data_IF_186768184474
#
_entry.id   IF_186768184474
#
_cell.length_a   1.000
_cell.length_b   1.000
_cell.length_c   1.000
_cell.angle_alpha   90.00
_cell.angle_beta   90.00
_cell.angle_gamma   90.00
#
_symmetry.space_group_name_H-M   'P 1'
#
loop_
_entity.id
_entity.type
_entity.pdbx_description
1 polymer ?
#
# COMPACT_ATOMS: atom_id res chain seq x y z
N UNK A 1 -1.66 6.47 -18.99
CA UNK A 1 -2.68 6.36 -18.37
C UNK A 1 -2.84 5.21 -17.49
N UNK A 2 -3.06 5.33 -16.06
CA UNK A 2 -3.32 3.92 -15.12
C UNK A 2 -4.71 3.24 -15.54
N UNK A 3 -5.50 2.72 -15.60
CA UNK A 3 -6.85 1.98 -15.56
C UNK A 3 -6.87 0.95 -14.68
N UNK A 4 -8.04 1.17 -14.04
CA UNK A 4 -8.08 0.32 -12.69
C UNK A 4 -9.85 -0.46 -12.89
N UNK A 5 -9.53 -2.11 -13.08
CA UNK A 5 -10.52 -3.17 -13.62
C UNK A 5 -11.32 -3.57 -12.84
N UNK A 6 -10.70 -4.14 -11.20
CA UNK A 6 -11.12 -4.86 -9.98
C UNK A 6 -11.86 -4.66 -9.24
N UNK A 7 -11.51 -3.74 -8.69
CA UNK A 7 -12.43 -3.30 -7.31
C UNK A 7 -13.70 -2.59 -7.41
N UNK A 8 -14.81 -3.15 -6.83
CA UNK A 8 -15.69 -2.18 -6.93
C UNK A 8 -15.44 -0.37 -6.78
N UNK A 9 -15.94 0.41 -7.93
CA UNK A 9 -16.04 1.85 -7.37
C UNK A 9 -15.49 2.44 -6.50
N UNK A 10 -16.57 2.76 -5.62
CA UNK A 10 -16.94 2.41 -3.92
C UNK A 10 -15.33 2.27 -3.13
N UNK A 11 -14.53 0.81 -3.23
CA UNK A 11 -13.57 0.46 -2.44
C UNK A 11 -12.44 1.34 -3.10
N UNK A 12 -11.73 0.96 -4.49
CA UNK A 12 -10.63 1.64 -4.84
C UNK A 12 -11.07 3.43 -4.83
N UNK A 13 -12.28 3.75 -4.90
CA UNK A 13 -12.30 5.41 -4.75
C UNK A 13 -11.85 6.10 -3.39
N UNK A 14 -11.43 5.60 -2.12
CA UNK A 14 -10.85 5.89 -1.43
C UNK A 14 -9.33 6.15 -1.90
N UNK A 15 -8.57 5.21 -2.00
CA UNK A 15 -7.05 5.15 -2.65
C UNK A 15 -7.28 6.00 -3.61
N UNK A 16 -8.18 5.74 -4.70
CA UNK A 16 -7.74 7.20 -5.82
C UNK A 16 -7.58 8.26 -5.37
N UNK A 17 -8.90 8.67 -4.33
CA UNK A 17 -8.77 10.07 -3.77
C UNK A 17 -7.37 10.17 -3.00
N UNK A 18 -7.43 9.34 -1.72
CA UNK A 18 -5.70 9.45 -0.88
C UNK A 18 -4.62 10.02 -1.66
N UNK A 19 -4.01 8.76 -2.75
CA UNK A 19 -3.11 8.29 -2.93
C UNK A 19 -2.67 8.59 -4.17
N UNK A 20 -3.61 8.79 -5.37
CA UNK A 20 -3.60 8.54 -6.69
C UNK A 20 -3.89 10.34 -7.19
N UNK A 21 -4.80 11.11 -6.35
CA UNK A 21 -5.26 12.07 -6.85
C UNK A 21 -6.16 12.34 -7.46
N UNK A 22 -6.88 11.36 -7.97
CA UNK A 22 -7.99 11.19 -8.79
C UNK A 22 -7.48 10.93 -10.29
N UNK A 23 -6.84 10.77 -10.40
CA UNK A 23 -6.03 9.86 -11.65
C UNK A 23 -5.76 8.71 -12.39
N UNK A 24 -7.02 7.75 -11.49
CA UNK A 24 -6.93 6.61 -11.77
C UNK A 24 -8.41 6.36 -12.09
N UNK A 25 -8.11 5.73 -13.98
CA UNK A 25 -9.41 5.87 -14.46
C UNK A 25 -9.94 4.40 -14.28
N UNK A 26 -10.90 4.63 -13.28
CA UNK A 26 -11.93 3.92 -12.69
C UNK A 26 -12.73 2.99 -14.09
N UNK A 27 -12.62 1.56 -14.29
CA UNK A 27 -13.78 1.07 -15.39
C UNK A 27 -14.01 -0.46 -14.78
N UNK A 28 -13.93 -0.79 -13.28
CA UNK A 28 -14.77 -1.47 -12.97
C UNK A 28 -16.35 -1.29 -13.17
N UNK A 29 -16.95 -2.79 -13.12
CA UNK A 29 -18.42 -2.81 -13.62
C UNK A 29 -19.39 -3.43 -12.49
N UNK A 30 -18.47 -3.52 -11.55
CA UNK A 30 -19.07 -4.13 -9.79
C UNK A 30 -20.30 -3.45 -9.70
N UNK A 31 -21.42 -4.04 -9.55
CA UNK A 31 -22.85 -3.16 -9.42
C UNK A 31 -23.41 -3.87 -7.80
N UNK A 32 -22.32 -4.27 -6.70
CA UNK A 32 -22.62 -4.62 -5.37
C UNK A 32 -23.21 -3.49 -4.59
N UNK A 33 -24.41 -3.81 -3.91
CA UNK A 33 -25.48 -2.74 -3.61
C UNK A 33 -24.52 -1.82 -2.45
N UNK A 34 -24.01 -2.69 -1.63
CA UNK A 34 -23.88 -2.45 -0.67
C UNK A 34 -21.58 -2.71 -0.48
N UNK A 35 -20.64 -2.23 -1.14
CA UNK A 35 -19.54 -2.61 -0.95
C UNK A 35 -18.58 -2.20 -0.11
N UNK A 36 -19.23 -1.37 0.75
CA UNK A 36 -18.55 -0.53 1.82
C UNK A 36 -19.36 -1.31 3.22
N UNK A 37 -19.08 -1.54 4.45
CA UNK A 37 -19.60 -2.36 5.45
C UNK A 37 -18.32 -2.15 6.78
N UNK A 38 -18.99 -1.04 7.80
CA UNK A 38 -18.76 -0.97 8.88
C UNK A 38 -19.21 -2.01 10.18
N UNK A 39 -18.91 -3.11 10.41
CA UNK A 39 -19.61 -3.44 11.58
C UNK A 39 -19.05 -3.23 12.86
N UNK A 40 -19.56 -2.41 13.90
CA UNK A 40 -18.94 -1.97 15.11
C UNK A 40 -19.17 -2.95 16.23
N UNK A 41 -17.92 -2.77 17.12
CA UNK A 41 -17.73 -4.25 17.69
C UNK A 41 -16.69 -3.76 19.12
N UNK A 42 -17.66 -3.58 20.07
CA UNK A 42 -17.06 -3.22 21.35
C UNK A 42 -15.77 -4.00 21.89
N UNK A 43 -14.94 -3.56 21.84
CA UNK A 43 -13.42 -3.64 22.58
C UNK A 43 -13.13 -3.84 23.74
N UNK A 44 -13.48 -3.73 25.01
CA UNK A 44 -13.15 -3.38 25.99
C UNK A 44 -12.75 -5.15 26.80
N UNK A 45 -12.06 -4.34 27.90
CA UNK A 45 -11.67 -5.66 29.07
C UNK A 45 -10.62 -6.71 28.13
N UNK A 46 -10.32 -6.88 27.01
CA UNK A 46 -9.26 -7.19 26.13
C UNK A 46 -8.72 -8.09 27.39
N UNK A 47 -8.04 -9.55 27.38
CA UNK A 47 -7.15 -10.02 27.91
C UNK A 47 -5.87 -9.47 27.35
N UNK A 48 -5.58 -9.70 26.11
CA UNK A 48 -4.31 -9.15 25.46
C UNK A 48 -4.58 -8.09 24.63
N UNK A 49 -3.07 -7.65 24.40
CA UNK A 49 -3.12 -6.08 23.58
C UNK A 49 -3.52 -6.63 22.42
N UNK A 50 -4.34 -5.83 21.54
CA UNK A 50 -4.38 -5.75 20.27
C UNK A 50 -5.09 -7.30 19.89
N UNK A 51 -5.77 -7.42 20.73
CA UNK A 51 -6.53 -8.91 20.52
C UNK A 51 -7.38 -8.77 21.08
N UNK A 52 -9.16 -9.06 19.78
CA UNK A 52 -10.79 -8.74 19.94
C UNK A 52 -11.26 -10.00 20.17
N UNK A 53 -11.51 -10.86 21.16
CA UNK A 53 -12.55 -11.81 20.85
C UNK A 53 -13.83 -11.28 20.24
N UNK A 54 -14.15 -10.10 20.86
CA UNK A 54 -15.41 -9.65 19.83
C UNK A 54 -15.85 -9.67 18.26
N UNK A 55 -14.64 -9.10 18.29
CA UNK A 55 -14.53 -9.07 16.19
C UNK A 55 -13.96 -10.37 15.71
N UNK A 56 -13.57 -11.21 16.76
CA UNK A 56 -13.30 -12.58 16.07
C UNK A 56 -14.33 -13.36 16.15
N UNK A 57 -15.56 -13.05 17.15
CA UNK A 57 -16.86 -13.89 16.92
C UNK A 57 -17.46 -13.41 15.70
N UNK A 58 -17.62 -12.00 15.77
CA UNK A 58 -18.46 -10.84 14.65
C UNK A 58 -17.91 -11.65 13.45
N UNK A 59 -16.63 -12.01 12.74
CA UNK A 59 -15.76 -12.55 11.52
C UNK A 59 -16.83 -13.74 11.77
N UNK A 60 -16.57 -14.67 12.07
CA UNK A 60 -16.93 -16.03 12.17
C UNK A 60 -18.81 -15.93 11.90
N UNK A 61 -19.57 -14.68 12.58
CA UNK A 61 -20.94 -15.06 12.36
C UNK A 61 -20.93 -14.25 10.86
N UNK A 62 -20.75 -13.40 10.35
CA UNK A 62 -20.22 -13.08 9.17
C UNK A 62 -19.90 -13.74 8.18
N UNK A 63 -18.77 -14.34 8.20
CA UNK A 63 -18.58 -15.71 7.27
C UNK A 63 -19.45 -16.68 7.42
N UNK A 64 -20.60 -17.27 8.21
CA UNK A 64 -21.59 -18.07 8.44
C UNK A 64 -22.83 -17.10 7.54
N UNK A 65 -23.09 -16.75 7.51
CA UNK A 65 -24.10 -15.32 6.67
C UNK A 65 -23.85 -15.29 4.95
N UNK A 66 -22.77 -16.10 4.92
CA UNK A 66 -21.86 -14.96 3.46
C UNK A 66 -21.32 -16.31 3.07
N UNK A 67 -21.94 -17.85 3.06
CA UNK A 67 -21.09 -18.95 2.42
C UNK A 67 -20.99 -19.06 1.18
N UNK A 68 -21.43 -18.13 0.12
CA UNK A 68 -21.60 -18.14 -0.91
C UNK A 68 -19.89 -17.39 -2.00
N UNK A 69 -19.55 -16.59 -0.72
CA UNK A 69 -18.38 -15.85 -0.93
C UNK A 69 -17.21 -15.54 -0.80
N UNK A 70 -16.08 -16.09 -1.58
CA UNK A 70 -14.69 -16.01 -1.27
C UNK A 70 -14.51 -14.62 -0.16
N UNK A 71 -13.81 -15.09 1.20
CA UNK A 71 -13.32 -14.13 2.33
C UNK A 71 -11.86 -14.49 2.32
N UNK A 72 -11.49 -13.26 2.64
CA UNK A 72 -10.43 -13.08 3.63
C UNK A 72 -10.02 -12.10 4.19
N UNK A 73 -9.46 -13.23 5.78
CA UNK A 73 -9.50 -11.36 7.01
C UNK A 73 -7.92 -11.21 7.12
N UNK A 74 -7.93 -9.46 6.92
CA UNK A 74 -6.71 -9.06 7.13
C UNK A 74 -6.79 -8.48 8.55
N UNK A 75 -5.33 -8.91 9.55
CA UNK A 75 -5.27 -7.59 10.68
C UNK A 75 -3.78 -7.45 10.50
N UNK A 76 -3.84 -6.19 11.36
CA UNK A 76 -2.22 -6.32 11.32
C UNK A 76 -1.44 -6.73 12.90
N UNK A 77 -2.11 -7.23 13.27
CA UNK A 77 -1.43 -8.01 14.92
C UNK A 77 -1.62 -9.44 14.66
N UNK A 78 -0.45 -10.06 14.86
CA UNK A 78 -0.24 -11.35 14.77
C UNK A 78 -1.59 -12.21 15.97
N UNK A 79 -1.50 -11.28 17.24
CA UNK A 79 -2.22 -12.27 18.28
C UNK A 79 -3.24 -12.06 17.77
N UNK A 80 -4.11 -10.92 16.94
CA UNK A 80 -5.52 -11.04 16.52
C UNK A 80 -5.50 -11.98 15.39
N UNK A 81 -4.15 -12.22 14.82
CA UNK A 81 -4.86 -13.71 13.64
C UNK A 81 -5.12 -14.72 14.09
N UNK A 82 -4.30 -14.75 15.30
CA UNK A 82 -4.62 -16.37 15.75
C UNK A 82 -5.92 -16.93 16.54
N UNK A 83 -6.38 -15.76 17.21
CA UNK A 83 -7.74 -15.31 17.99
C UNK A 83 -8.64 -15.74 16.74
N UNK A 84 -9.00 -15.38 15.79
CA UNK A 84 -9.76 -14.91 14.11
C UNK A 84 -9.57 -16.69 14.10
N UNK A 85 -8.11 -16.89 13.56
CA UNK A 85 -7.89 -18.74 13.54
C UNK A 85 -8.25 -19.72 14.08
N UNK A 86 -8.74 -19.37 15.63
CA UNK A 86 -8.91 -20.11 16.72
C UNK A 86 -10.33 -20.68 16.30
N UNK A 87 -11.19 -19.08 16.42
CA UNK A 87 -12.40 -19.00 16.19
C UNK A 87 -13.18 -19.70 15.02
N UNK A 88 -12.35 -19.60 13.64
CA UNK A 88 -12.37 -20.24 12.76
C UNK A 88 -12.58 -21.35 12.73
N UNK A 89 -11.59 -22.15 13.12
CA UNK A 89 -11.70 -23.35 13.56
C UNK A 89 -12.62 -24.00 14.36
N UNK A 90 -12.59 -23.74 15.48
CA UNK A 90 -13.58 -24.25 16.68
C UNK A 90 -14.91 -24.27 15.95
N UNK A 91 -15.04 -23.13 15.00
CA UNK A 91 -16.73 -23.23 14.64
C UNK A 91 -16.66 -23.74 13.08
N UNK A 92 -15.58 -24.64 13.07
CA UNK A 92 -15.48 -25.29 11.79
C UNK A 92 -15.46 -25.13 10.39
N UNK A 93 -14.59 -23.80 10.31
CA UNK A 93 -14.50 -23.21 8.98
C UNK A 93 -13.32 -23.32 8.52
N UNK A 94 -13.50 -23.83 7.40
CA UNK A 94 -11.66 -23.69 6.95
C UNK A 94 -11.53 -22.97 5.42
N UNK A 95 -12.51 -22.04 4.92
CA UNK A 95 -12.60 -22.04 3.80
C UNK A 95 -12.41 -20.41 3.73
N UNK A 96 -11.70 -19.53 4.44
CA UNK A 96 -11.87 -18.72 5.18
C UNK A 96 -10.07 -18.45 5.28
N UNK A 97 -9.13 -17.10 4.43
CA UNK A 97 -8.43 -16.83 4.92
C UNK A 97 -8.01 -15.99 5.56
N UNK A 98 -7.14 -16.63 7.02
CA UNK A 98 -6.34 -15.17 7.65
C UNK A 98 -5.38 -15.07 7.34
N UNK A 99 -4.81 -13.66 7.55
CA UNK A 99 -3.62 -13.21 7.86
C UNK A 99 -3.04 -11.95 8.25
N UNK A 100 -1.98 -11.33 8.04
CA UNK A 100 -1.45 -10.38 8.29
C UNK A 100 -1.05 -9.77 6.78
N UNK A 101 -0.70 -8.76 6.40
CA UNK A 101 -0.65 -7.91 4.97
C UNK A 101 0.48 -8.57 4.49
N UNK A 102 1.37 -9.39 5.05
CA UNK A 102 2.17 -9.55 4.42
C UNK A 102 2.15 -11.05 3.67
N UNK A 103 0.72 -11.34 4.27
CA UNK A 103 0.70 -12.86 3.76
C UNK A 103 -0.24 -12.62 2.85
N UNK A 104 -1.12 -11.47 2.45
CA UNK A 104 -1.81 -11.14 1.24
C UNK A 104 -1.53 -10.83 0.05
N UNK A 105 -0.04 -10.78 -0.33
CA UNK A 105 0.45 -10.59 -1.87
C UNK A 105 0.14 -11.31 -2.64
N UNK A 106 -1.11 -10.82 -4.06
CA UNK A 106 -0.77 -11.58 -4.81
C UNK A 106 -2.56 -11.79 -5.06
N UNK A 107 -3.29 -12.27 -3.63
CA UNK A 107 -4.49 -13.05 -4.26
C UNK A 107 -5.35 -11.97 -3.77
N UNK A 108 -6.68 -12.23 -4.77
CA UNK A 108 -7.67 -11.23 -4.32
C UNK A 108 -9.20 -12.12 -3.97
N UNK A 109 -9.97 -11.79 -2.94
CA UNK A 109 -11.25 -12.43 -2.71
C UNK A 109 -12.47 -11.34 -3.41
N UNK A 110 -13.55 -12.08 -3.02
CA UNK A 110 -14.79 -11.25 -3.54
C UNK A 110 -14.97 -10.01 -1.99
N UNK A 111 -14.76 -10.93 -1.04
CA UNK A 111 -15.31 -9.68 0.05
C UNK A 111 -13.56 -9.95 0.96
N UNK A 112 -13.27 -8.45 1.52
CA UNK A 112 -12.14 -8.65 2.61
C UNK A 112 -12.82 -8.10 3.58
N UNK A 113 -12.48 -8.68 4.61
CA UNK A 113 -12.80 -8.32 6.15
C UNK A 113 -11.30 -8.00 6.45
N UNK A 114 -11.55 -6.51 7.16
CA UNK A 114 -10.51 -5.95 7.76
C UNK A 114 -10.83 -5.69 9.36
N UNK A 115 -9.89 -6.48 10.26
CA UNK A 115 -10.22 -6.43 11.65
C UNK A 115 -8.94 -5.41 12.23
N UNK A 116 -9.56 -4.09 12.61
CA UNK A 116 -8.84 -3.36 13.49
C UNK A 116 -8.21 -3.79 14.79
N UNK A 117 -8.41 -4.55 15.21
CA UNK A 117 -8.52 -5.15 16.89
C UNK A 117 -7.77 -3.77 17.88
N UNK A 118 -8.28 -2.67 17.65
CA UNK A 118 -7.91 -1.80 18.51
C UNK A 118 -9.18 -1.22 19.54
N UNK A 119 -8.32 -1.88 20.77
CA UNK A 119 -9.04 -2.19 22.20
C UNK A 119 -8.39 -1.20 22.91
N UNK A 120 -8.78 -0.99 24.45
CA UNK A 120 -8.97 -0.35 25.11
C UNK A 120 -7.16 -0.41 26.11
N UNK A 121 -6.89 -1.57 25.28
CA UNK A 121 -5.23 -2.02 25.93
C UNK A 121 -4.33 -1.11 24.89
N UNK A 122 -4.77 -0.66 23.18
CA UNK A 122 -3.93 -0.32 22.62
C UNK A 122 -3.27 1.19 23.14
N UNK A 123 -1.98 1.17 22.87
CA UNK A 123 -1.67 2.39 22.93
C UNK A 123 -0.90 3.35 21.98
N UNK A 124 -0.63 4.76 22.10
CA UNK A 124 -1.00 5.46 20.73
C UNK A 124 0.33 5.33 20.05
N UNK A 125 1.43 4.84 20.69
CA UNK A 125 2.93 4.39 19.51
C UNK A 125 2.08 3.03 18.36
N UNK A 126 1.83 2.14 19.03
CA UNK A 126 1.01 1.28 18.68
C UNK A 126 -0.05 2.00 17.47
N UNK A 127 -0.83 2.83 17.61
CA UNK A 127 -1.81 3.28 16.53
C UNK A 127 -1.33 4.06 15.87
N UNK A 128 -0.01 4.76 16.30
CA UNK A 128 0.40 5.83 15.18
C UNK A 128 1.42 5.10 14.28
N UNK A 129 2.18 3.63 14.83
CA UNK A 129 2.40 3.08 13.14
C UNK A 129 1.01 2.63 12.21
N UNK A 130 0.17 2.55 13.23
CA UNK A 130 -0.68 1.57 12.31
C UNK A 130 -1.84 2.71 11.36
N UNK A 131 -2.11 3.97 11.73
CA UNK A 131 -2.52 4.86 11.13
C UNK A 131 -2.20 5.64 9.92
N UNK A 132 -1.15 5.07 9.51
CA UNK A 132 -0.13 6.03 8.11
C UNK A 132 0.25 4.51 7.55
N UNK A 133 0.10 3.66 7.78
CA UNK A 133 0.58 2.42 7.09
C UNK A 133 0.08 2.36 5.68
N UNK A 134 0.40 2.56 4.73
CA UNK A 134 0.15 2.77 2.87
C UNK A 134 -0.10 1.73 2.81
N UNK A 135 0.84 0.79 3.16
CA UNK A 135 0.60 -0.68 2.67
C UNK A 135 -0.27 -1.76 3.26
N UNK A 136 -0.77 -1.60 4.56
CA UNK A 136 -1.75 -2.20 5.03
C UNK A 136 -2.70 -1.74 4.70
N UNK A 137 -3.18 -0.32 4.19
CA UNK A 137 -4.95 0.43 3.74
C UNK A 137 -4.58 0.07 2.40
N UNK A 138 -3.52 0.12 1.47
CA UNK A 138 -4.10 -0.19 0.10
C UNK A 138 -4.15 -1.84 0.20
N UNK A 139 -3.31 -2.58 0.33
CA UNK A 139 -4.01 -4.10 0.52
C UNK A 139 -5.37 -4.28 1.11
N UNK A 140 -6.14 -4.04 2.07
CA UNK A 140 -7.06 -4.08 3.12
C UNK A 140 -8.24 -3.68 1.66
N UNK A 141 -7.85 -2.16 0.92
CA UNK A 141 -9.18 -1.94 -0.06
C UNK A 141 -8.82 -2.51 -1.29
N UNK A 142 -7.70 -2.49 -2.41
CA UNK A 142 -7.16 -3.34 -3.28
C UNK A 142 -7.55 -4.78 -3.50
N UNK A 143 -7.38 -5.80 -2.22
CA UNK A 143 -7.64 -7.51 -2.63
C UNK A 143 -9.36 -7.56 -2.46
N UNK A 144 -10.37 -6.40 -2.07
CA UNK A 144 -11.52 -6.79 -2.10
C UNK A 144 -12.19 -6.27 -3.91
N UNK A 145 -12.66 -7.45 -4.36
CA UNK A 145 -13.18 -7.45 -5.55
C UNK A 145 -14.52 -6.59 -4.83
N UNK A 146 -15.49 -7.12 -4.93
CA UNK A 146 -16.92 -6.78 -4.55
C UNK A 146 -16.95 -5.90 -3.37
N UNK A 147 -16.48 -6.07 -2.13
CA UNK A 147 -17.00 -5.73 -0.78
C UNK A 147 -15.55 -5.61 0.10
N UNK A 148 -15.78 -4.56 0.63
CA UNK A 148 -14.55 -4.01 1.55
C UNK A 148 -15.39 -4.24 2.77
N UNK A 149 -15.06 -4.94 4.11
CA UNK A 149 -15.63 -4.90 5.40
C UNK A 149 -14.76 -4.22 6.28
N UNK A 150 -14.92 -3.90 6.92
CA UNK A 150 -14.11 -3.06 8.25
C UNK A 150 -14.99 -3.63 9.42
N UNK A 151 -13.88 -4.39 10.62
CA UNK A 151 -14.31 -4.76 12.07
C UNK A 151 -13.98 -3.71 13.00
N UNK A 152 -14.31 -2.86 13.89
CA UNK A 152 -13.80 -2.28 15.05
C UNK A 152 -14.62 -1.35 15.90
N UNK A 153 -14.13 -0.56 16.65
CA UNK A 153 -14.19 -0.11 17.47
C UNK A 153 -14.32 1.21 17.42
N UNK A 154 -15.13 2.17 17.31
CA UNK A 154 -15.07 3.36 17.19
C UNK A 154 -15.18 4.33 18.21
N UNK A 155 -15.40 4.14 19.60
CA UNK A 155 -14.60 4.48 20.44
C UNK A 155 -13.35 4.82 20.75
N UNK A 156 -12.61 3.08 20.32
CA UNK A 156 -11.58 3.25 20.29
C UNK A 156 -10.67 3.70 19.39
N UNK A 157 -10.95 3.94 18.34
CA UNK A 157 -10.47 4.67 17.34
C UNK A 157 -10.35 5.97 17.32
N UNK A 158 -11.64 6.70 17.96
CA UNK A 158 -11.68 8.24 18.51
C UNK A 158 -10.75 8.53 19.34
N UNK A 159 -10.50 7.81 20.34
CA UNK A 159 -9.74 7.83 21.85
C UNK A 159 -8.21 7.85 21.13
N UNK A 160 -8.03 6.98 20.27
CA UNK A 160 -6.33 7.07 19.39
C UNK A 160 -6.38 8.18 18.67
N UNK A 161 -7.01 8.76 17.83
CA UNK A 161 -7.27 9.84 16.90
C UNK A 161 -7.11 11.15 17.90
N UNK A 162 -6.23 11.76 16.80
CA UNK A 162 -6.17 13.75 17.62
C UNK A 162 -6.43 14.71 16.32
N UNK A 163 -7.30 15.49 16.89
CA UNK A 163 -7.89 16.24 16.17
C UNK A 163 -6.22 16.99 14.85
N UNK A 164 -6.64 17.05 13.46
CA UNK A 164 -5.35 17.36 13.03
C UNK A 164 -4.39 16.55 12.47
N UNK A 165 -4.27 15.75 13.30
CA UNK A 165 -3.55 15.05 12.36
C UNK A 165 -3.74 13.84 11.18
N UNK A 166 -2.71 14.10 10.57
CA UNK A 166 -2.75 13.11 9.26
C UNK A 166 -2.97 11.59 9.77
N UNK A 167 -4.70 11.16 9.61
CA UNK A 167 -4.47 9.80 10.12
C UNK A 167 -5.58 8.83 8.76
N UNK A 168 -4.50 8.43 7.80
CA UNK A 168 -5.41 7.53 6.91
C UNK A 168 -6.49 6.64 7.05
N UNK A 169 -5.72 5.80 8.04
CA UNK A 169 -6.69 4.92 8.85
C UNK A 169 -8.50 5.45 9.53
N UNK A 170 -8.33 6.33 10.05
CA UNK A 170 -9.70 7.47 10.88
C UNK A 170 -10.31 7.62 9.13
N UNK A 171 -9.11 7.97 8.59
CA UNK A 171 -10.78 8.81 6.73
C UNK A 171 -11.11 7.21 6.34
N UNK A 172 -10.58 6.34 6.53
CA UNK A 172 -10.81 5.07 6.03
C UNK A 172 -12.01 4.86 6.63
N UNK A 173 -12.13 4.69 7.78
CA UNK A 173 -13.36 3.58 8.74
C UNK A 173 -14.50 4.77 8.87
N UNK A 174 -14.43 6.13 8.49
CA UNK A 174 -15.29 7.19 8.52
C UNK A 174 -15.87 6.90 6.76
N UNK A 175 -14.71 7.08 5.52
CA UNK A 175 -15.49 6.58 4.59
C UNK A 175 -16.17 5.27 4.43
N UNK A 176 -16.01 4.59 4.87
CA UNK A 176 -16.38 3.10 5.34
C UNK A 176 -17.95 2.89 5.96
N UNK A 177 -17.71 3.67 6.92
CA UNK A 177 -19.32 3.80 7.88
C UNK A 177 -20.02 4.47 7.29
N UNK A 178 -20.00 5.65 6.51
CA UNK A 178 -20.58 6.50 5.60
C UNK A 178 -20.98 6.37 3.75
N UNK A 179 -20.53 4.84 3.68
CA UNK A 179 -20.82 4.22 2.43
C UNK A 179 -20.47 5.13 1.24
N UNK A 180 -18.93 5.91 1.66
CA UNK A 180 -18.15 6.45 0.56
C UNK A 180 -18.70 7.99 0.83
N UNK A 181 -19.51 8.73 1.37
CA UNK A 181 -20.14 10.07 1.31
C UNK A 181 -19.35 10.76 2.47
N UNK A 182 -17.76 10.60 2.42
CA UNK A 182 -17.18 11.21 3.42
C UNK A 182 -15.74 12.03 2.29
N UNK A 183 -15.50 13.54 3.27
CA UNK A 183 -14.55 14.21 2.63
C UNK A 183 -13.04 13.34 3.08
N UNK A 184 -12.20 13.11 1.69
CA UNK A 184 -10.96 12.62 1.83
C UNK A 184 -9.83 13.85 1.30
N UNK A 185 -9.07 13.13 2.64
CA UNK A 185 -7.77 14.66 2.33
C UNK A 185 -7.02 14.25 1.24
N UNK A 186 -6.76 14.39 0.63
CA UNK A 186 -5.23 14.27 -0.68
C UNK A 186 -4.31 14.35 -0.12
N UNK A 187 -3.44 13.10 -0.20
CA UNK A 187 -1.88 13.36 -0.01
C UNK A 187 -0.95 13.70 -1.32
N UNK A 188 -0.44 14.76 -1.19
CA UNK A 188 0.54 15.19 -1.98
C UNK A 188 1.33 13.45 -2.51
N UNK A 189 1.64 13.00 -4.13
CA UNK A 189 1.77 12.02 -4.19
C UNK A 189 3.90 12.30 -3.97
N UNK A 190 4.09 11.24 -2.70
CA UNK A 190 5.70 11.15 -3.03
C UNK A 190 5.98 11.06 -4.38
N UNK A 191 6.60 11.19 -4.92
CA UNK A 191 7.06 11.38 -6.18
C UNK A 191 6.66 10.24 -7.27
N UNK A 192 5.43 9.78 -7.37
CA UNK A 192 5.10 8.40 -7.92
C UNK A 192 4.66 8.71 -9.12
N UNK A 193 4.75 9.21 -10.31
CA UNK A 193 4.78 9.26 -11.53
C UNK A 193 4.89 8.24 -12.02
N UNK A 194 3.45 7.18 -12.36
CA UNK A 194 2.71 6.17 -13.30
C UNK A 194 3.60 5.22 -13.05
N UNK A 195 4.23 4.34 -12.54
CA UNK A 195 4.94 2.79 -13.04
C UNK A 195 4.87 2.15 -11.61
N UNK A 196 4.18 1.09 -11.87
CA UNK A 196 4.00 -0.36 -10.90
C UNK A 196 5.70 -0.61 -11.11
N UNK A 197 6.33 -1.58 -9.53
CA UNK A 197 5.68 -2.16 -8.59
C UNK A 197 6.89 -2.15 -7.66
N UNK A 198 6.94 -3.14 -6.85
CA UNK A 198 6.74 -3.25 -5.21
C UNK A 198 8.19 -3.78 -4.46
N UNK A 199 8.91 -2.90 -3.97
CA UNK A 199 9.66 -3.05 -2.52
C UNK A 199 9.48 -2.74 -1.46
N UNK A 200 9.47 -3.23 -0.36
CA UNK A 200 9.39 -3.24 0.68
C UNK A 200 10.50 -2.05 0.94
N UNK A 201 10.16 -0.73 1.71
CA UNK A 201 11.20 0.55 2.24
C UNK A 201 12.36 -0.12 2.85
N UNK A 202 12.26 -1.25 3.38
CA UNK A 202 13.32 -2.16 4.10
C UNK A 202 14.49 -2.90 3.00
N UNK A 203 13.66 -3.65 1.63
CA UNK A 203 14.69 -4.27 1.15
C UNK A 203 15.23 -3.05 -0.11
N UNK A 204 14.57 -1.61 -0.02
CA UNK A 204 15.37 -0.91 -0.64
C UNK A 204 16.48 0.05 0.21
N UNK A 205 15.92 -0.30 1.32
CA UNK A 205 17.25 0.43 2.13
C UNK A 205 18.32 -0.41 2.71
N UNK A 206 17.90 -1.55 2.59
CA UNK A 206 19.01 -2.56 2.54
C UNK A 206 20.02 -2.70 1.04
N UNK A 207 19.43 -2.61 0.16
CA UNK A 207 19.93 -2.40 -1.72
C UNK A 207 20.64 -0.81 -1.48
N UNK A 208 20.45 0.35 -0.35
CA UNK A 208 20.87 1.33 -0.51
C UNK A 208 22.45 1.15 0.30
N UNK A 209 21.82 0.59 1.29
CA UNK A 209 22.85 0.58 2.62
C UNK A 209 24.45 -0.37 1.99
N UNK A 210 23.99 -1.42 1.02
CA UNK A 210 24.76 -2.42 0.67
C UNK A 210 25.80 -1.64 -0.74
N UNK A 211 24.69 -0.59 -1.42
CA UNK A 211 25.39 -0.35 -2.53
C UNK A 211 26.21 0.82 -2.26
N UNK A 212 25.77 1.93 -0.83
CA UNK A 212 26.90 2.89 -0.41
C UNK A 212 27.62 2.39 0.09
N UNK A 213 27.57 0.89 0.86
CA UNK A 213 29.18 0.50 1.32
C UNK A 213 29.74 0.00 -0.14
N UNK A 214 29.44 -0.43 -0.83
CA UNK A 214 30.40 -0.75 -2.53
C UNK A 214 30.89 0.37 -2.75
N UNK A 215 30.13 1.54 -3.36
CA UNK A 215 30.44 2.92 -3.74
C UNK A 215 32.03 3.20 -2.25
N UNK A 216 31.67 3.23 -1.11
CA UNK A 216 32.56 3.90 -0.10
C UNK A 216 33.71 2.27 -0.15
N UNK A 217 33.81 1.56 -0.31
CA UNK A 217 35.21 0.38 -0.59
C UNK A 217 35.43 0.59 -1.88
N UNK A 218 35.25 1.30 -2.94
CA UNK A 218 35.77 1.61 -4.28
C UNK A 218 36.36 2.83 -3.70
N UNK A 219 36.84 4.04 -2.83
CA UNK A 219 37.32 5.04 -2.68
C UNK A 219 39.14 4.97 -2.89
N UNK A 220 39.26 3.85 -3.20
CA UNK A 220 40.76 3.92 -3.72
C UNK A 220 41.02 4.50 -4.57
N UNK A 221 40.07 5.23 -5.43
CA UNK A 221 40.19 6.10 -6.49
C UNK A 221 39.50 7.74 -5.54
N UNK A 222 40.62 8.89 -6.15
CA UNK A 222 40.36 9.86 -5.15
C UNK A 222 39.14 10.95 -5.47
N UNK A 223 37.96 9.98 -6.55
CA UNK A 223 36.75 10.65 -6.89
C UNK A 223 35.77 9.96 -5.36
N UNK A 224 35.11 11.01 -5.54
CA UNK A 224 33.47 11.05 -4.67
C UNK A 224 32.36 10.49 -5.37
N UNK A 225 31.44 9.55 -5.13
CA UNK A 225 30.65 9.71 -5.96
C UNK A 225 29.38 9.43 -4.95
N UNK A 226 28.05 9.81 -4.97
CA UNK A 226 26.67 9.80 -4.50
C UNK A 226 25.40 9.49 -5.59
N UNK A 227 24.75 8.45 -4.50
CA UNK A 227 23.45 7.89 -5.47
C UNK A 227 22.49 8.80 -5.12
N UNK A 228 21.68 9.40 -5.64
CA UNK A 228 20.14 10.17 -5.67
C UNK A 228 19.31 9.48 -6.07
N UNK A 229 17.93 9.53 -5.27
CA UNK A 229 17.03 8.46 -5.60
C UNK A 229 15.74 9.41 -6.33
N UNK A 230 14.70 9.07 -6.95
CA UNK A 230 14.04 9.72 -7.86
C UNK A 230 14.27 10.21 -8.66
N UNK A 231 14.99 10.11 -9.27
CA UNK A 231 16.09 11.77 -10.49
C UNK A 231 15.35 11.75 -11.33
N UNK A 232 14.71 13.26 -11.69
CA UNK A 232 13.90 13.15 -13.06
C UNK A 232 14.76 13.08 -14.16
N UNK A 233 14.63 11.91 -15.57
CA UNK A 233 15.64 12.04 -16.49
C UNK A 233 16.06 13.36 -17.46
N UNK A 234 14.63 14.51 -16.97
CA UNK A 234 15.51 15.98 -17.47
C UNK A 234 16.54 16.31 -16.75
N UNK A 235 16.46 16.03 -15.38
CA UNK A 235 17.93 16.21 -14.69
C UNK A 235 19.11 15.97 -14.79
N UNK A 236 19.42 14.39 -15.43
CA UNK A 236 20.41 13.35 -15.91
C UNK A 236 21.05 14.38 -17.39
N UNK A 237 19.65 14.38 -18.10
CA UNK A 237 20.26 14.91 -19.69
C UNK A 237 19.95 15.98 -20.13
N UNK A 238 20.59 16.85 -20.44
CA UNK A 238 20.73 18.54 -21.04
C UNK A 238 20.58 18.49 -22.42
N UNK A 239 19.13 18.71 -23.04
CA UNK A 239 19.01 19.30 -23.78
C UNK A 239 18.84 18.90 -25.34
N UNK A 240 17.72 18.70 -26.07
CA UNK A 240 17.68 19.44 -27.79
C UNK A 240 17.09 17.92 -28.85
N UNK A 241 16.93 16.75 -28.44
CA UNK A 241 16.07 16.69 -29.68
C UNK A 241 15.56 15.22 -29.15
N UNK A 242 14.22 15.20 -29.49
CA UNK A 242 13.14 14.67 -29.39
C UNK A 242 11.99 14.96 -28.29
N UNK A 243 10.71 15.44 -28.49
CA UNK A 243 9.51 15.53 -27.14
C UNK A 243 9.26 14.20 -27.14
N UNK A 244 9.92 13.59 -26.35
CA UNK A 244 9.36 12.23 -25.43
C UNK A 244 8.49 12.40 -24.38
N UNK A 245 7.45 12.04 -24.28
CA UNK A 245 6.40 11.88 -22.63
C UNK A 245 7.26 11.38 -21.70
N UNK A 246 8.20 10.64 -22.27
CA UNK A 246 8.63 10.35 -20.72
C UNK A 246 10.01 11.08 -20.16
N UNK A 247 10.63 12.25 -21.21
CA UNK A 247 11.06 13.49 -20.83
C UNK A 247 10.70 14.21 -19.58
N UNK A 248 9.42 14.36 -19.44
CA UNK A 248 8.28 15.35 -18.56
C UNK A 248 7.90 14.86 -17.52
N UNK A 249 8.06 13.13 -17.47
CA UNK A 249 6.96 12.41 -16.28
C UNK A 249 8.02 11.21 -15.82
N UNK A 250 9.20 11.03 -16.96
CA UNK A 250 9.92 9.39 -16.20
C UNK A 250 10.62 10.12 -15.50
N UNK A 251 11.77 9.22 -14.70
CA UNK A 251 12.68 9.13 -13.14
C UNK A 251 12.99 7.82 -12.94
N UNK A 252 14.45 7.99 -13.11
CA UNK A 252 15.12 7.10 -12.72
C UNK A 252 15.16 6.74 -11.14
N UNK A 253 15.41 5.49 -10.53
CA UNK A 253 14.78 5.13 -9.36
C UNK A 253 16.25 5.30 -8.41
N UNK A 254 17.77 5.24 -9.24
CA UNK A 254 18.31 5.75 -9.03
C UNK A 254 19.68 6.07 -9.57
N UNK A 255 20.82 7.50 -9.68
CA UNK A 255 21.47 7.76 -10.06
C UNK A 255 22.56 8.13 -9.09
N UNK A 256 23.45 7.06 -9.89
CA UNK A 256 24.72 7.70 -9.34
C UNK A 256 25.69 8.82 -10.15
N UNK A 257 26.19 9.86 -9.29
CA UNK A 257 27.15 10.48 -9.36
C UNK A 257 28.13 10.59 -9.38
N UNK A 258 29.39 11.24 -10.08
CA UNK A 258 30.82 10.89 -9.34
C UNK A 258 30.84 12.47 -10.05
N UNK A 259 32.03 13.22 -8.60
CA UNK A 259 32.41 14.38 -8.77
C UNK A 259 33.77 14.94 -9.65
N UNK A 260 33.16 15.63 -10.37
CA UNK A 260 34.24 16.21 -11.62
C UNK A 260 34.64 17.41 -11.15
N UNK A 261 36.05 17.94 -10.57
CA UNK A 261 35.99 19.10 -10.04
C UNK A 261 34.83 19.54 -9.09
N UNK A 262 33.87 20.65 -9.94
CA UNK A 262 32.49 21.56 -9.15
C UNK A 262 31.56 20.81 -9.23
N UNK A 263 31.51 20.08 -10.41
CA UNK A 263 30.51 19.50 -10.88
C UNK A 263 29.99 18.10 -10.56
N UNK A 264 28.24 17.48 -10.75
CA UNK A 264 28.09 16.35 -10.37
C UNK A 264 27.50 15.88 -11.66
N UNK A 265 28.76 14.59 -12.69
CA UNK A 265 28.36 14.63 -13.02
C UNK A 265 27.34 13.14 -13.22
N UNK A 266 26.30 12.74 -13.64
CA UNK A 266 25.58 11.70 -13.90
C UNK A 266 26.41 10.23 -14.49
N UNK A 267 26.51 9.01 -13.99
CA UNK A 267 27.26 8.27 -14.45
C UNK A 267 27.18 6.96 -14.60
N UNK A 268 25.68 6.68 -13.89
CA UNK A 268 25.28 5.31 -14.12
C UNK A 268 23.84 5.42 -13.40
N UNK A 269 22.93 4.99 -14.07
CA UNK A 269 21.33 4.74 -14.32
C UNK A 269 21.26 3.51 -13.45
N UNK A 270 20.28 3.31 -12.15
CA UNK A 270 20.24 2.51 -11.74
C UNK A 270 18.37 2.03 -11.38
N UNK A 271 17.52 0.93 -12.47
CA UNK A 271 16.03 0.77 -12.00
C UNK A 271 16.11 -0.48 -11.35
N UNK A 272 15.30 -0.93 -10.50
CA UNK A 272 14.94 -1.84 -9.81
C UNK A 272 13.80 -2.64 -10.38
N UNK A 273 14.23 -4.07 -10.94
CA UNK A 273 13.04 -4.27 -12.10
C UNK A 273 12.31 -5.60 -11.38
N UNK A 274 10.62 -5.33 -11.02
CA UNK A 274 10.43 -6.38 -10.75
C UNK A 274 9.59 -7.17 -11.56
N UNK A 275 8.67 -7.86 -11.28
CA UNK A 275 8.27 -9.46 -11.77
C UNK A 275 7.64 -8.69 -13.24
N UNK A 276 6.92 -7.58 -12.91
CA UNK A 276 6.26 -6.65 -14.58
C UNK A 276 7.30 -6.65 -15.69
N UNK A 277 8.85 -6.69 -15.22
CA UNK A 277 9.60 -6.07 -16.32
C UNK A 277 9.67 -7.03 -17.47
N UNK A 278 8.95 -8.35 -16.81
CA UNK A 278 9.24 -9.77 -17.90
C UNK A 278 7.91 -10.07 -18.52
N UNK A 279 6.83 -9.76 -18.04
CA UNK A 279 5.36 -9.85 -18.07
C UNK A 279 4.34 -8.65 -18.78
N UNK A 280 4.79 -7.60 -18.52
CA UNK A 280 4.00 -6.30 -18.84
C UNK A 280 4.48 -5.82 -20.29
N UNK A 281 3.72 -5.79 -21.28
CA UNK A 281 4.26 -5.04 -22.73
C UNK A 281 4.36 -3.84 -22.32
N UNK A 282 3.73 -3.28 -21.48
CA UNK A 282 3.65 -1.25 -21.34
C UNK A 282 5.08 -1.20 -20.73
N UNK A 283 5.32 -2.08 -19.91
CA UNK A 283 6.74 -1.95 -18.69
C UNK A 283 8.20 -2.36 -19.64
N UNK A 284 7.70 -3.45 -20.28
CA UNK A 284 8.86 -3.41 -21.15
C UNK A 284 9.30 -2.52 -22.20
N UNK A 285 7.79 -2.27 -22.91
CA UNK A 285 8.28 -0.91 -23.81
C UNK A 285 8.74 0.45 -23.30
N UNK A 286 8.11 0.68 -22.20
CA UNK A 286 9.59 1.64 -21.76
C UNK A 286 10.49 1.60 -20.40
N UNK A 287 10.96 0.73 -20.58
CA UNK A 287 12.22 -0.07 -20.18
C UNK A 287 13.14 0.32 -21.44
N UNK A 288 12.71 -0.37 -22.47
CA UNK A 288 13.30 -0.17 -23.87
C UNK A 288 13.56 1.24 -24.02
N UNK A 289 12.34 2.35 -24.21
CA UNK A 289 12.62 3.21 -24.45
C UNK A 289 13.74 3.90 -23.10
N UNK A 290 13.70 4.14 -21.87
CA UNK A 290 14.72 3.98 -21.20
C UNK A 290 16.42 3.61 -21.44
N UNK A 291 16.20 2.80 -21.80
CA UNK A 291 17.34 2.17 -22.23
C UNK A 291 17.55 2.88 -23.48
N UNK A 292 17.19 3.18 -24.55
CA UNK A 292 17.27 3.85 -25.99
C UNK A 292 17.67 5.70 -25.26
N UNK A 293 18.16 5.57 -23.97
CA UNK A 293 17.86 7.23 -23.82
C UNK A 293 19.20 7.13 -22.68
N UNK A 294 19.46 6.02 -22.47
CA UNK A 294 21.17 6.01 -21.60
C UNK A 294 21.94 5.44 -23.08
N UNK A 295 21.74 4.79 -23.74
CA UNK A 295 22.34 4.31 -24.61
C UNK A 295 23.06 5.24 -25.48
#
# INVERSE_FOLDING_TARGET
MSYHYRCHPKIIGFNNKKYYNNKLNIRSSDNEKQPLEFIECHSKDTTLKNTSESEAREIVHYVKTHPDKTIAVITPFVNQRNEIQEELNQSGITNVDCGTVHAFQGDEKQEIIFSLALTDKTHEKTYSWLKNNKELINVATSRAKERLVIIGDMEQLNRLHHLGDDDDLFELCNYVSSNGITTITERAPESRALGIKPYSTETETAFLETLNHAINAMMITKTKYVVKKEVPISQVFNSSKQVNDLFYTGRFDYIVYERDGKEWLPIFAIELDGNEHTTDLRVIERDKKKQQICD
#
